data_IF_793747497070
#
_entry.id   IF_793747497070
#
_cell.length_a   1.000
_cell.length_b   1.000
_cell.length_c   1.000
_cell.angle_alpha   90.00
_cell.angle_beta   90.00
_cell.angle_gamma   90.00
#
_symmetry.space_group_name_H-M   'P 1'
#
loop_
_entity.id
_entity.type
_entity.pdbx_description
1 polymer ?
#
# COMPACT_ATOMS: atom_id res chain seq x y z
N UNK A 1 29.62 -2.06 2.22
CA UNK A 1 28.37 -0.47 1.92
C UNK A 1 27.51 -1.08 1.99
N UNK A 2 26.63 -0.17 3.20
CA UNK A 2 25.16 -0.59 3.25
C UNK A 2 24.29 -0.61 1.92
N UNK A 3 23.55 -1.67 1.79
CA UNK A 3 22.78 -2.05 0.44
C UNK A 3 21.85 -0.23 0.92
N UNK A 4 21.64 0.77 0.26
CA UNK A 4 20.85 1.78 -0.02
C UNK A 4 20.03 1.37 -0.70
N UNK A 5 18.48 1.06 -0.63
CA UNK A 5 17.49 1.27 -1.47
C UNK A 5 17.78 2.37 -2.40
N UNK A 6 18.36 1.63 -3.86
CA UNK A 6 18.58 2.66 -4.85
C UNK A 6 17.54 3.78 -5.26
N UNK A 7 18.16 5.05 -5.01
CA UNK A 7 16.97 6.21 -5.22
C UNK A 7 16.56 5.81 -6.33
N UNK A 8 14.97 5.83 -6.24
CA UNK A 8 13.91 5.75 -7.54
C UNK A 8 14.15 6.89 -7.71
N UNK A 9 14.83 7.53 -8.89
CA UNK A 9 14.96 8.67 -9.73
C UNK A 9 14.90 7.91 -11.32
N UNK A 10 15.11 6.27 -11.24
CA UNK A 10 15.26 5.91 -12.50
C UNK A 10 13.57 5.42 -12.56
N UNK A 11 12.17 5.38 -11.69
CA UNK A 11 11.42 4.94 -12.26
C UNK A 11 10.46 5.81 -12.91
N UNK A 12 10.14 4.87 -14.26
CA UNK A 12 9.46 5.75 -15.48
C UNK A 12 8.75 6.89 -15.36
N UNK A 13 7.90 6.44 -14.01
CA UNK A 13 7.06 7.63 -13.85
C UNK A 13 6.81 8.81 -12.97
N UNK A 14 8.45 9.20 -12.36
CA UNK A 14 9.19 9.94 -11.46
C UNK A 14 8.91 11.57 -12.00
N UNK A 15 9.07 11.42 -13.43
CA UNK A 15 8.95 12.51 -13.94
C UNK A 15 7.54 12.82 -14.74
N UNK A 16 6.45 12.37 -14.11
CA UNK A 16 5.53 12.70 -14.60
C UNK A 16 4.02 13.33 -13.23
N UNK A 17 4.92 12.77 -12.16
CA UNK A 17 4.19 12.55 -11.06
C UNK A 17 4.59 12.57 -10.03
N UNK A 18 6.04 13.44 -9.76
CA UNK A 18 6.40 13.90 -8.94
C UNK A 18 6.61 13.34 -7.36
N UNK A 19 6.66 11.93 -7.80
CA UNK A 19 6.71 10.55 -7.06
C UNK A 19 8.07 10.42 -6.76
N UNK A 20 8.92 11.78 -5.51
CA UNK A 20 10.19 11.34 -5.28
C UNK A 20 10.40 9.89 -4.65
N UNK A 21 11.52 9.39 -5.16
CA UNK A 21 11.85 7.95 -4.80
C UNK A 21 12.39 8.27 -3.76
N UNK A 22 11.29 7.47 -2.77
CA UNK A 22 11.17 7.67 -1.48
C UNK A 22 12.64 6.49 -1.00
N UNK A 23 13.60 6.57 -0.44
CA UNK A 23 14.32 6.09 0.08
C UNK A 23 14.35 5.62 1.50
N UNK A 24 14.21 4.27 1.58
CA UNK A 24 13.84 3.75 2.81
C UNK A 24 12.06 3.67 2.65
N UNK A 25 11.23 4.72 2.15
CA UNK A 25 9.80 4.91 2.77
C UNK A 25 9.25 3.88 1.37
N UNK A 26 9.52 3.48 0.38
CA UNK A 26 9.00 2.61 -0.89
C UNK A 26 8.54 1.55 -0.60
N UNK A 27 8.66 0.99 0.74
CA UNK A 27 8.10 -0.56 1.47
C UNK A 27 6.70 0.13 1.60
N UNK A 28 7.03 1.57 2.53
CA UNK A 28 5.69 2.16 3.15
C UNK A 28 4.55 2.44 2.34
N UNK A 29 4.90 2.90 1.01
CA UNK A 29 3.96 3.12 0.04
C UNK A 29 3.34 1.87 -0.27
N UNK A 30 4.32 0.91 -0.78
CA UNK A 30 3.06 -0.54 -0.98
C UNK A 30 2.41 -0.52 -0.44
N UNK A 31 2.68 -0.90 1.28
CA UNK A 31 1.77 -1.04 2.21
C UNK A 31 0.67 0.28 2.09
N UNK A 32 0.80 1.22 1.95
CA UNK A 32 -0.13 2.05 1.72
C UNK A 32 -1.29 1.85 0.87
N UNK A 33 -0.60 1.90 -0.69
CA UNK A 33 -1.42 1.43 -1.93
C UNK A 33 -2.12 -0.11 -1.21
N UNK A 34 -1.63 -0.94 -1.09
CA UNK A 34 -2.57 -2.14 -0.51
C UNK A 34 -3.72 -1.83 0.17
N UNK A 35 -3.54 -1.11 1.37
CA UNK A 35 -4.46 -0.76 2.13
C UNK A 35 -5.61 0.39 2.18
N UNK A 36 -5.40 1.21 0.75
CA UNK A 36 -5.78 1.88 0.34
C UNK A 36 -7.02 1.62 -1.03
N UNK A 37 -6.74 0.73 -1.53
CA UNK A 37 -7.26 0.04 -2.87
C UNK A 37 -7.64 -1.35 -2.47
N UNK A 38 -8.91 -1.67 -2.27
CA UNK A 38 -9.28 -3.01 -2.33
C UNK A 38 -9.53 -3.94 -2.98
N UNK A 39 -9.03 -3.58 -4.12
CA UNK A 39 -8.69 -4.67 -5.03
C UNK A 39 -7.47 -5.21 -5.44
N UNK A 40 -6.66 -4.51 -5.35
CA UNK A 40 -5.31 -4.38 -4.82
C UNK A 40 -4.52 -5.87 -4.18
N UNK A 41 -5.48 -5.70 -3.00
CA UNK A 41 -5.28 -6.55 -1.53
C UNK A 41 -5.96 -7.73 -1.87
N UNK A 42 -6.92 -7.93 -2.70
CA UNK A 42 -8.15 -8.73 -3.22
C UNK A 42 -7.16 -9.76 -3.96
N UNK A 43 -6.17 -8.78 -4.90
CA UNK A 43 -5.30 -9.59 -5.88
C UNK A 43 -4.45 -10.17 -5.57
N UNK A 44 -4.19 -10.11 -4.59
CA UNK A 44 -2.63 -10.45 -4.14
C UNK A 44 -3.28 -11.50 -3.19
N UNK A 45 -4.30 -11.62 -2.28
CA UNK A 45 -4.98 -12.52 -1.45
C UNK A 45 -5.31 -14.09 -2.85
N UNK A 46 -5.96 -13.22 -4.14
CA UNK A 46 -6.08 -14.11 -4.73
C UNK A 46 -4.91 -15.12 -5.15
N UNK A 47 -3.83 -14.30 -5.34
CA UNK A 47 -2.19 -14.68 -6.05
C UNK A 47 -1.96 -15.61 -5.29
N UNK A 48 -1.47 -15.07 -3.72
CA UNK A 48 -0.95 -15.79 -2.97
C UNK A 48 -1.87 -17.68 -2.25
N UNK A 49 -3.36 -17.44 -2.76
CA UNK A 49 -4.04 -18.66 -2.56
C UNK A 49 -4.18 -19.70 -4.23
N UNK A 50 -3.84 -18.79 -5.10
CA UNK A 50 -3.41 -19.98 -6.50
C UNK A 50 -2.75 -20.70 -6.01
N UNK A 51 -1.21 -20.58 -5.51
CA UNK A 51 0.08 -21.21 -5.71
C UNK A 51 -0.62 -22.39 -4.94
N UNK A 52 -1.54 -22.44 -4.35
CA UNK A 52 -2.08 -23.92 -3.95
C UNK A 52 -1.39 -24.30 -3.15
N UNK A 53 -1.81 -25.48 -2.43
CA UNK A 53 -1.10 -25.99 -1.10
C UNK A 53 0.31 -27.19 -1.79
N UNK A 54 1.04 -27.43 -1.07
CA UNK A 54 2.33 -28.51 -1.76
C UNK A 54 2.36 -29.53 -1.04
N UNK A 55 2.92 -30.56 -1.64
CA UNK A 55 3.27 -32.15 -0.74
C UNK A 55 4.46 -32.50 -1.08
N UNK A 56 5.27 -33.28 0.06
CA UNK A 56 6.56 -33.41 0.05
C UNK A 56 6.56 -35.07 0.27
N UNK A 57 7.11 -35.56 -0.54
CA UNK A 57 7.11 -37.07 -0.71
C UNK A 57 8.35 -37.47 -0.30
N UNK A 58 8.48 -38.40 0.26
CA UNK A 58 9.91 -39.23 0.76
C UNK A 58 9.56 -40.57 0.91
N UNK A 59 10.80 -40.85 0.71
CA UNK A 59 11.35 -42.83 -0.03
C UNK A 59 11.40 -43.47 1.03
N UNK A 60 10.64 -42.89 2.73
CA UNK A 60 10.95 -43.68 3.73
C UNK A 60 9.30 -43.12 4.39
N UNK A 61 8.22 -43.82 4.28
CA UNK A 61 7.25 -43.66 5.20
C UNK A 61 7.56 -43.53 6.63
N UNK A 62 8.27 -43.39 7.18
CA UNK A 62 8.29 -43.27 8.51
C UNK A 62 8.68 -41.76 8.54
N UNK A 63 9.51 -40.84 7.91
CA UNK A 63 9.84 -39.70 8.06
C UNK A 63 8.78 -39.01 7.25
N UNK A 64 8.41 -39.51 6.19
CA UNK A 64 7.40 -38.89 5.56
C UNK A 64 5.94 -38.65 6.27
N UNK A 65 5.44 -39.22 7.43
CA UNK A 65 4.86 -39.47 8.27
C UNK A 65 5.50 -38.23 9.30
N UNK A 66 6.51 -38.00 9.93
CA UNK A 66 7.17 -37.18 10.86
C UNK A 66 6.94 -35.78 10.03
N UNK A 67 7.42 -35.81 8.62
CA UNK A 67 7.69 -34.48 7.83
C UNK A 67 6.13 -34.18 7.83
N UNK A 68 5.28 -34.84 7.13
CA UNK A 68 3.91 -34.56 7.45
C UNK A 68 3.59 -33.69 8.59
N UNK A 69 3.46 -34.62 9.71
CA UNK A 69 3.21 -33.92 10.98
C UNK A 69 3.87 -32.70 11.33
N UNK A 70 5.26 -32.32 10.83
CA UNK A 70 5.96 -31.30 11.22
C UNK A 70 5.13 -30.30 9.82
N UNK A 71 4.99 -30.16 8.93
CA UNK A 71 4.48 -29.37 8.25
C UNK A 71 3.11 -28.85 8.54
N UNK A 72 2.62 -29.73 9.18
CA UNK A 72 1.41 -29.39 9.30
C UNK A 72 1.05 -28.66 11.06
N UNK A 73 2.18 -28.66 11.81
CA UNK A 73 2.21 -28.19 13.33
C UNK A 73 3.35 -27.03 13.92
N UNK A 74 4.00 -27.18 12.80
CA UNK A 74 5.54 -26.23 12.88
C UNK A 74 4.62 -24.71 13.04
N UNK A 75 5.34 -24.36 14.49
CA UNK A 75 4.90 -23.06 14.50
C UNK A 75 5.13 -21.70 13.65
N UNK A 76 4.59 -21.06 12.89
CA UNK A 76 4.47 -20.37 12.13
C UNK A 76 4.47 -18.74 12.46
N UNK A 77 4.44 -18.37 14.02
CA UNK A 77 4.72 -16.84 14.28
C UNK A 77 3.15 -16.32 14.38
N UNK A 78 2.65 -15.57 15.65
CA UNK A 78 1.62 -14.80 15.81
C UNK A 78 0.67 -16.19 15.87
N UNK A 79 0.44 -17.14 16.49
CA UNK A 79 -0.27 -17.83 16.79
C UNK A 79 -0.77 -18.58 15.84
N UNK A 80 -0.11 -18.45 14.08
CA UNK A 80 -0.36 -19.23 12.61
C UNK A 80 0.56 -20.03 13.26
N UNK A 81 -0.46 -21.97 12.86
CA UNK A 81 0.48 -22.92 12.98
C UNK A 81 0.48 -23.42 11.35
N UNK A 82 1.73 -24.76 10.63
CA UNK A 82 1.74 -25.29 9.66
C UNK A 82 2.59 -24.06 8.64
N UNK A 83 3.13 -25.12 7.55
CA UNK A 83 4.24 -24.48 7.26
C UNK A 83 3.26 -23.80 5.73
N UNK A 84 2.21 -23.95 5.31
CA UNK A 84 1.53 -23.48 4.64
C UNK A 84 0.87 -21.97 4.91
N UNK A 85 0.84 -21.73 6.43
CA UNK A 85 0.82 -20.67 6.97
C UNK A 85 2.11 -19.67 6.79
N UNK A 86 2.70 -20.27 7.18
CA UNK A 86 4.30 -19.20 6.40
C UNK A 86 4.67 -19.02 5.05
N UNK A 87 4.57 -19.65 4.45
CA UNK A 87 4.81 -20.03 2.81
C UNK A 87 3.65 -18.62 2.44
N UNK A 88 2.46 -18.56 2.75
CA UNK A 88 1.12 -17.68 2.80
C UNK A 88 1.69 -16.48 3.09
N UNK A 89 2.15 -16.06 4.17
CA UNK A 89 2.54 -14.60 4.50
C UNK A 89 3.64 -14.44 4.00
N UNK A 90 5.04 -15.36 3.60
CA UNK A 90 6.00 -15.32 3.12
C UNK A 90 6.11 -15.15 1.11
N UNK A 91 5.21 -15.50 0.36
CA UNK A 91 4.83 -15.05 -0.49
C UNK A 91 3.83 -14.19 -0.32
N UNK A 92 2.80 -13.52 0.50
CA UNK A 92 2.64 -12.34 0.35
C UNK A 92 3.18 -10.89 0.29
N UNK A 93 4.23 -11.29 1.35
CA UNK A 93 5.44 -10.33 1.43
C UNK A 93 5.77 -9.92 0.42
N UNK A 94 6.98 -11.38 -0.78
CA UNK A 94 7.20 -11.10 -1.63
C UNK A 94 6.62 -10.60 -3.09
N UNK A 95 5.40 -10.72 -2.99
CA UNK A 95 4.74 -9.73 -3.96
C UNK A 95 4.71 -8.37 -3.75
N UNK A 96 4.31 -8.48 -2.21
CA UNK A 96 3.78 -6.54 -1.91
C UNK A 96 5.03 -6.15 -1.98
N UNK A 97 5.92 -6.34 -1.38
CA UNK A 97 7.56 -6.25 -1.10
C UNK A 97 8.66 -6.31 -1.84
N UNK A 98 8.59 -6.72 -2.95
CA UNK A 98 9.40 -7.32 -3.81
C UNK A 98 10.49 -8.34 -3.06
N UNK A 99 10.63 -9.07 -1.94
CA UNK A 99 10.94 -9.65 -1.16
C UNK A 99 10.54 -10.34 -0.15
N UNK A 100 10.97 -10.73 0.62
CA UNK A 100 10.07 -11.66 1.95
C UNK A 100 11.63 -12.43 2.63
N UNK A 101 11.12 -12.15 3.91
CA UNK A 101 12.44 -12.87 5.15
C UNK A 101 11.38 -13.57 6.29
N UNK A 102 12.39 -14.79 6.27
CA UNK A 102 11.95 -15.68 7.32
C UNK A 102 13.06 -15.81 8.42
N UNK A 103 12.73 -16.54 9.21
CA UNK A 103 13.44 -17.63 10.50
C UNK A 103 13.39 -18.70 10.93
N UNK A 104 14.28 -19.81 10.36
CA UNK A 104 14.25 -20.70 11.37
C UNK A 104 14.77 -20.59 12.56
N UNK A 105 13.92 -20.99 13.78
CA UNK A 105 14.34 -21.29 14.98
C UNK A 105 14.27 -23.02 15.56
N UNK A 106 15.74 -23.32 15.98
CA UNK A 106 16.27 -24.03 16.23
C UNK A 106 16.35 -24.73 17.41
N UNK A 107 16.10 -25.31 18.42
CA UNK A 107 15.82 -26.08 19.82
C UNK A 107 16.61 -27.20 20.00
N UNK A 108 17.83 -27.68 20.12
CA UNK A 108 18.61 -28.62 20.06
C UNK A 108 18.77 -28.86 18.71
N UNK A 109 18.41 -30.08 18.23
CA UNK A 109 18.59 -30.93 17.05
C UNK A 109 17.37 -30.62 16.06
N UNK A 110 16.05 -30.22 17.00
CA UNK A 110 14.98 -29.97 16.22
C UNK A 110 14.68 -28.39 15.46
N UNK A 111 13.80 -28.68 14.20
CA UNK A 111 13.08 -27.12 14.21
C UNK A 111 12.28 -26.80 15.18
N UNK A 112 11.90 -25.82 15.84
CA UNK A 112 10.74 -25.48 16.72
C UNK A 112 9.77 -24.75 16.06
N UNK A 113 10.26 -23.86 15.09
CA UNK A 113 9.36 -22.64 14.69
C UNK A 113 10.04 -22.21 13.38
N UNK A 114 9.40 -21.60 12.06
CA UNK A 114 9.79 -21.20 10.77
C UNK A 114 8.72 -19.71 10.74
N UNK A 115 9.90 -18.98 11.19
CA UNK A 115 9.13 -17.30 11.59
C UNK A 115 8.97 -16.48 10.21
N UNK A 116 8.22 -15.87 9.62
CA UNK A 116 8.38 -14.80 8.51
C UNK A 116 8.76 -13.34 9.79
N UNK A 117 8.96 -12.71 9.03
CA UNK A 117 9.50 -11.36 8.96
C UNK A 117 9.29 -10.24 8.58
N UNK A 118 9.26 -9.00 8.76
CA UNK A 118 9.23 -7.73 8.56
C UNK A 118 10.22 -7.30 7.94
N UNK A 119 9.99 -7.31 6.38
CA UNK A 119 11.30 -7.18 5.56
C UNK A 119 11.18 -5.60 5.72
N UNK A 120 9.91 -4.22 6.16
CA UNK A 120 10.34 -2.75 6.27
C UNK A 120 11.29 -2.70 7.26
N UNK A 121 11.55 -3.84 8.41
CA UNK A 121 12.78 -3.71 9.59
C UNK A 121 14.00 -4.37 8.97
N UNK A 122 14.13 -4.96 7.61
CA UNK A 122 15.00 -5.96 7.46
C UNK A 122 16.34 -5.04 6.98
N UNK A 123 17.47 -5.34 7.32
CA UNK A 123 18.45 -4.51 7.07
C UNK A 123 19.45 -5.93 6.02
N UNK A 124 19.51 -4.97 4.65
CA UNK A 124 20.75 -6.18 4.00
C UNK A 124 21.77 -5.26 3.86
N UNK A 125 23.13 -6.24 4.07
CA UNK A 125 24.51 -5.71 3.64
C UNK A 125 24.96 -6.94 2.73
N UNK A 126 25.34 -6.07 1.32
CA UNK A 126 26.03 -6.87 0.62
C UNK A 126 27.74 -6.98 1.01
N UNK A 127 28.13 -8.66 0.91
CA UNK A 127 28.96 -8.94 1.23
C UNK A 127 30.48 -8.51 0.27
N UNK A 128 31.48 -9.10 0.35
CA UNK A 128 32.23 -9.20 -0.58
C UNK A 128 32.48 -9.56 -1.83
N UNK A 129 31.41 -10.67 -2.16
CA UNK A 129 30.86 -11.27 -3.27
C UNK A 129 29.64 -10.94 -3.63
N UNK A 130 29.36 -11.24 -4.85
CA UNK A 130 27.90 -10.55 -5.26
C UNK A 130 26.77 -11.84 -4.43
N UNK A 131 27.16 -12.63 -4.17
CA UNK A 131 26.53 -14.40 -3.75
C UNK A 131 26.44 -13.77 -2.20
N UNK A 132 27.06 -13.05 -1.16
CA UNK A 132 26.94 -12.93 -0.15
C UNK A 132 26.02 -11.98 0.40
N UNK A 133 25.04 -12.03 1.38
CA UNK A 133 24.26 -10.88 1.96
C UNK A 133 24.25 -11.85 3.57
N UNK A 134 24.49 -10.06 4.13
CA UNK A 134 24.09 -10.12 5.58
C UNK A 134 23.42 -9.45 5.99
N UNK A 135 22.42 -10.42 6.65
CA UNK A 135 21.22 -9.81 7.19
C UNK A 135 20.95 -9.09 8.75
N UNK A 136 20.75 -8.36 8.76
CA UNK A 136 20.19 -7.32 10.17
C UNK A 136 18.92 -6.76 10.27
N UNK A 137 18.75 -6.57 11.70
CA UNK A 137 17.21 -5.57 11.84
C UNK A 137 18.13 -4.08 12.24
N UNK A 138 17.71 -2.76 12.22
CA UNK A 138 17.81 -1.45 12.59
C UNK A 138 16.70 -1.63 14.08
N UNK A 139 17.89 -1.39 15.44
CA UNK A 139 17.47 -1.53 16.22
C UNK A 139 18.13 -0.69 17.15
N UNK A 140 17.25 0.23 18.00
CA UNK A 140 18.15 1.48 18.90
C UNK A 140 19.20 2.18 18.52
N UNK A 141 18.69 2.52 17.14
CA UNK A 141 19.30 3.62 16.19
C UNK A 141 20.84 3.22 15.70
N UNK A 142 20.82 1.70 15.30
CA UNK A 142 22.37 1.05 15.46
C UNK A 142 21.61 -0.44 14.02
N UNK A 143 22.79 -0.52 13.11
CA UNK A 143 21.86 -2.23 12.68
C UNK A 143 22.81 -3.40 13.74
N UNK A 144 21.90 -4.00 13.98
CA UNK A 144 22.56 -5.39 14.56
C UNK A 144 21.91 -6.41 13.69
N UNK A 145 23.21 -6.96 12.73
CA UNK A 145 23.61 -8.01 12.08
C UNK A 145 23.30 -9.29 13.36
N UNK A 146 22.41 -10.13 12.74
CA UNK A 146 21.78 -11.52 12.84
C UNK A 146 22.90 -12.52 13.10
N UNK A 147 22.85 -13.38 13.94
CA UNK A 147 24.33 -14.01 14.35
C UNK A 147 24.22 -15.38 13.66
N UNK A 148 22.95 -15.85 13.48
CA UNK A 148 23.04 -17.11 12.64
C UNK A 148 22.48 -16.66 11.34
N UNK A 149 23.21 -16.24 10.49
CA UNK A 149 23.08 -15.83 8.91
C UNK A 149 22.07 -17.37 8.02
N UNK A 150 22.67 -18.10 8.48
CA UNK A 150 22.06 -19.72 7.98
C UNK A 150 20.94 -20.05 8.19
N UNK A 151 20.55 -19.43 9.25
CA UNK A 151 18.71 -19.97 9.32
C UNK A 151 17.99 -18.33 8.86
N UNK A 152 18.33 -17.72 8.32
CA UNK A 152 17.56 -16.65 7.56
C UNK A 152 17.22 -16.84 6.43
N UNK A 153 15.74 -16.80 6.00
CA UNK A 153 15.22 -17.34 4.86
C UNK A 153 14.65 -16.63 4.13
N UNK A 154 16.06 -15.56 2.57
CA UNK A 154 15.21 -14.65 2.14
C UNK A 154 14.92 -14.90 0.63
N UNK A 155 13.93 -14.73 0.12
CA UNK A 155 14.03 -14.66 -0.81
C UNK A 155 13.52 -13.01 -1.59
N UNK A 156 13.52 -12.98 -2.93
CA UNK A 156 13.61 -11.78 -4.12
C UNK A 156 12.75 -12.46 -5.30
N UNK A 157 11.43 -11.46 -5.42
CA UNK A 157 10.48 -11.52 -6.58
C UNK A 157 11.47 -10.64 -7.93
N UNK A 158 11.05 -11.54 -8.90
CA UNK A 158 12.04 -10.86 -10.02
C UNK A 158 13.12 -9.93 -9.94
N UNK A 159 14.04 -10.63 -9.70
CA UNK A 159 15.17 -9.87 -8.87
C UNK A 159 16.06 -9.40 -10.63
N UNK A 160 16.93 -8.48 -10.76
CA UNK A 160 17.58 -8.17 -11.75
C UNK A 160 19.04 -7.59 -11.27
N UNK A 161 19.87 -7.24 -12.44
CA UNK A 161 20.86 -7.05 -11.86
C UNK A 161 21.12 -5.39 -11.15
N UNK A 162 20.57 -4.60 -11.99
CA UNK A 162 20.28 -3.62 -10.82
C UNK A 162 19.81 -3.86 -9.52
N UNK A 163 18.72 -4.56 -9.18
CA UNK A 163 18.14 -4.58 -8.08
C UNK A 163 18.01 -6.32 -7.56
N UNK A 164 19.12 -6.76 -6.88
CA UNK A 164 19.06 -8.05 -6.31
C UNK A 164 18.12 -8.31 -5.47
N UNK A 165 17.52 -7.29 -4.51
CA UNK A 165 16.81 -7.29 -3.80
C UNK A 165 15.32 -7.69 -3.79
N UNK A 166 15.28 -7.69 -5.29
CA UNK A 166 13.72 -7.89 -5.76
C UNK A 166 12.65 -6.55 -6.28
N UNK A 167 11.84 -6.66 -6.75
CA UNK A 167 11.21 -5.96 -7.33
C UNK A 167 9.51 -6.18 -6.52
N UNK A 168 8.65 -5.37 -6.00
CA UNK A 168 7.47 -5.20 -6.09
C UNK A 168 6.66 -5.18 -7.08
N UNK A 169 5.50 -6.13 -7.29
CA UNK A 169 4.33 -5.70 -7.85
C UNK A 169 3.60 -4.70 -8.15
N UNK A 170 3.83 -4.00 -7.26
CA UNK A 170 3.42 -2.26 -7.15
C UNK A 170 4.26 -1.34 -7.56
N UNK A 171 5.60 -1.76 -8.11
CA UNK A 171 6.16 -1.15 -8.13
C UNK A 171 5.94 0.28 -9.51
N UNK A 172 5.20 -0.33 -10.24
CA UNK A 172 4.70 0.86 -11.14
C UNK A 172 3.46 1.36 -10.65
N UNK A 173 2.89 0.96 -9.64
CA UNK A 173 1.17 1.44 -9.37
C UNK A 173 1.20 2.83 -8.43
N UNK A 174 2.30 3.58 -8.14
CA UNK A 174 1.63 4.67 -7.34
C UNK A 174 1.35 5.89 -8.40
N UNK A 175 1.65 6.12 -9.43
CA UNK A 175 1.42 7.04 -10.19
C UNK A 175 -0.36 6.33 -10.65
N UNK A 176 -0.56 4.77 -11.17
CA UNK A 176 -2.08 4.91 -11.57
C UNK A 176 -2.96 4.92 -10.29
N UNK A 177 -2.71 4.08 -8.72
CA UNK A 177 -3.55 4.61 -7.77
C UNK A 177 -3.42 6.02 -7.51
N UNK A 178 -2.81 6.91 -7.43
CA UNK A 178 -2.90 8.64 -7.62
C UNK A 178 -3.88 8.80 -8.63
N UNK A 179 -3.74 8.69 -9.96
CA UNK A 179 -4.95 9.10 -10.81
C UNK A 179 -6.35 8.25 -10.12
N UNK A 180 -6.08 7.10 -10.39
CA UNK A 180 -7.53 6.48 -9.26
C UNK A 180 -8.49 7.04 -8.71
N UNK A 181 -7.24 7.23 -7.45
CA UNK A 181 -7.87 8.13 -5.91
C UNK A 181 -8.53 9.55 -6.68
N UNK A 182 -7.82 10.39 -7.90
CA UNK A 182 -8.51 11.17 -8.20
C UNK A 182 -9.91 11.28 -8.77
N UNK A 183 -9.58 10.45 -9.30
CA UNK A 183 -10.79 9.71 -10.20
C UNK A 183 -12.05 9.71 -9.53
N UNK A 184 -11.78 8.51 -8.05
CA UNK A 184 -12.93 8.42 -7.20
C UNK A 184 -13.24 9.46 -6.60
N UNK A 185 -12.54 10.71 -6.12
CA UNK A 185 -12.54 12.07 -5.15
C UNK A 185 -13.27 12.57 -5.87
N UNK A 186 -13.80 12.68 -7.76
CA UNK A 186 -13.69 13.38 -8.50
C UNK A 186 -15.63 12.94 -8.49
N UNK A 187 -15.73 11.36 -8.81
CA UNK A 187 -16.64 10.93 -8.72
C UNK A 187 -17.72 10.93 -7.88
N UNK A 188 -17.26 11.47 -6.50
CA UNK A 188 -17.52 11.60 -5.11
C UNK A 188 -18.36 13.00 -4.92
N UNK A 189 -17.69 13.48 -5.29
CA UNK A 189 -17.95 15.30 -5.01
C UNK A 189 -18.83 15.58 -6.62
N UNK A 190 -19.09 14.77 -7.37
CA UNK A 190 -19.65 15.33 -8.59
C UNK A 190 -21.09 14.01 -8.22
N UNK A 191 -21.46 13.39 -7.22
CA UNK A 191 -22.33 12.88 -7.26
C UNK A 191 -23.27 13.88 -5.51
N UNK A 192 -22.21 14.41 -5.03
CA UNK A 192 -22.59 14.81 -3.92
C UNK A 192 -23.31 15.90 -4.58
N UNK A 193 -22.83 16.62 -5.51
CA UNK A 193 -23.22 18.02 -6.45
C UNK A 193 -24.45 17.60 -6.80
N UNK A 194 -24.61 16.25 -7.64
CA UNK A 194 -25.90 15.70 -8.12
C UNK A 194 -26.96 15.54 -7.46
N UNK A 195 -26.63 14.71 -6.25
CA UNK A 195 -27.36 15.46 -5.04
C UNK A 195 -28.22 16.09 -4.53
N UNK A 196 -27.47 17.48 -4.61
CA UNK A 196 -27.96 18.57 -3.99
C UNK A 196 -29.19 19.67 -5.38
N UNK A 197 -29.99 19.87 -4.37
CA UNK A 197 -31.01 20.87 -5.24
C UNK A 197 -30.42 22.08 -5.49
N UNK A 198 -30.76 22.57 -6.70
CA UNK A 198 -29.82 23.75 -7.63
C UNK A 198 -30.74 25.01 -7.71
N UNK A 199 -30.64 25.51 -6.54
CA UNK A 199 -32.10 26.58 -7.24
C UNK A 199 -31.86 28.17 -7.60
N UNK A 200 -32.15 28.43 -8.67
CA UNK A 200 -31.27 29.41 -9.16
C UNK A 200 -32.59 30.71 -8.98
N UNK A 201 -32.35 31.87 -8.32
CA UNK A 201 -33.02 32.97 -7.59
C UNK A 201 -32.37 34.40 -8.78
N UNK A 202 -33.87 34.86 -9.64
CA UNK A 202 -33.73 36.07 -10.23
C UNK A 202 -34.71 37.13 -9.40
N UNK A 203 -33.25 38.35 -9.18
CA UNK A 203 -34.18 39.22 -8.55
C UNK A 203 -34.74 40.45 -9.59
N UNK A 204 -36.15 40.67 -9.22
CA UNK A 204 -36.50 41.55 -10.76
C UNK A 204 -36.94 42.59 -10.08
N UNK A 205 -36.11 43.79 -9.99
CA UNK A 205 -36.74 45.35 -9.59
C UNK A 205 -38.25 45.42 -9.91
N UNK A 206 -38.76 46.23 -9.29
CA UNK A 206 -40.01 46.86 -9.20
C UNK A 206 -39.96 48.63 -10.11
N UNK A 207 -39.15 48.71 -9.46
CA UNK A 207 -39.26 50.33 -9.67
C UNK A 207 -38.08 51.22 -10.00
N UNK A 208 -37.81 52.13 -10.44
CA UNK A 208 -36.45 52.55 -11.11
C UNK A 208 -35.39 52.92 -9.42
N UNK A 209 -35.96 53.05 -8.47
CA UNK A 209 -34.91 52.90 -7.54
C UNK A 209 -34.22 51.60 -6.78
N UNK A 210 -35.11 50.26 -7.48
CA UNK A 210 -34.29 49.03 -7.20
C UNK A 210 -33.55 48.78 -8.27
N UNK A 211 -33.79 49.28 -9.08
CA UNK A 211 -32.72 49.23 -10.45
C UNK A 211 -31.60 49.80 -10.38
N UNK A 212 -31.10 50.86 -9.25
CA UNK A 212 -29.93 51.80 -9.74
C UNK A 212 -29.27 50.38 -8.90
N UNK A 213 -29.76 49.68 -7.56
CA UNK A 213 -29.19 49.16 -6.47
C UNK A 213 -29.27 47.67 -6.77
N UNK A 214 -29.89 47.11 -7.68
CA UNK A 214 -30.10 45.97 -8.13
C UNK A 214 -28.75 44.95 -8.30
N UNK A 215 -27.59 45.20 -8.42
CA UNK A 215 -26.45 44.22 -8.67
C UNK A 215 -25.92 44.15 -6.74
N UNK A 216 -26.28 45.24 -6.55
CA UNK A 216 -25.95 44.97 -4.79
C UNK A 216 -26.61 44.40 -3.76
N UNK A 217 -27.64 44.63 -4.52
CA UNK A 217 -29.13 43.47 -3.55
C UNK A 217 -29.18 42.16 -4.27
N UNK A 218 -28.61 41.97 -5.47
CA UNK A 218 -28.51 40.22 -5.77
C UNK A 218 -27.35 39.51 -5.48
N UNK A 219 -26.48 40.50 -5.03
CA UNK A 219 -24.89 40.23 -4.18
C UNK A 219 -25.49 40.02 -2.82
N UNK A 220 -25.91 40.53 -2.30
CA UNK A 220 -26.35 40.58 -0.85
C UNK A 220 -27.20 39.04 -0.93
N UNK A 221 -28.26 39.03 -1.50
CA UNK A 221 -29.57 37.48 -1.35
C UNK A 221 -28.25 36.68 -1.90
N UNK A 222 -27.56 36.35 -2.93
CA UNK A 222 -26.45 35.36 -3.26
C UNK A 222 -25.54 34.86 -1.58
N UNK A 223 -25.13 36.12 -1.26
CA UNK A 223 -24.49 35.49 -0.15
C UNK A 223 -25.29 35.11 0.93
N UNK A 224 -26.55 35.65 1.73
CA UNK A 224 -27.54 35.27 2.55
C UNK A 224 -27.09 33.60 2.16
N UNK A 225 -28.19 33.63 1.20
CA UNK A 225 -28.05 31.99 0.56
C UNK A 225 -27.47 31.29 0.53
N UNK A 226 -25.84 31.72 -0.11
CA UNK A 226 -24.63 30.85 0.22
C UNK A 226 -24.40 30.59 1.81
N UNK A 227 -25.04 31.45 2.46
CA UNK A 227 -24.39 31.26 4.43
C UNK A 227 -25.34 30.65 4.70
N UNK A 228 -26.80 30.73 4.05
CA UNK A 228 -28.49 29.67 4.57
C UNK A 228 -27.25 27.94 3.91
N UNK A 229 -27.38 28.11 2.77
CA UNK A 229 -27.15 26.56 2.47
C UNK A 229 -25.96 25.98 3.16
N UNK A 230 -24.32 26.52 3.59
CA UNK A 230 -23.56 26.49 4.41
C UNK A 230 -23.88 25.96 5.87
N UNK A 231 -24.61 26.34 6.48
CA UNK A 231 -24.98 26.11 7.65
C UNK A 231 -26.04 24.99 7.74
N UNK A 232 -27.03 24.44 6.51
CA UNK A 232 -27.07 23.42 5.95
C UNK A 232 -26.18 21.84 5.99
N UNK A 233 -26.02 21.30 6.43
CA UNK A 233 -24.93 20.39 6.21
C UNK A 233 -25.19 19.08 4.57
N UNK A 234 -25.67 20.32 3.85
CA UNK A 234 -25.22 20.11 2.57
C UNK A 234 -24.79 20.72 1.51
N UNK A 235 -23.86 20.22 1.31
CA UNK A 235 -22.48 20.98 0.52
C UNK A 235 -22.56 21.64 -0.53
N UNK A 236 -22.61 23.49 -0.32
CA UNK A 236 -23.20 24.31 -1.24
C UNK A 236 -22.39 24.47 -2.80
N UNK A 237 -23.27 23.96 -3.66
CA UNK A 237 -22.76 24.85 -4.71
C UNK A 237 -23.13 25.76 -5.12
N UNK A 238 -22.23 27.10 -5.62
CA UNK A 238 -22.54 28.45 -5.69
C UNK A 238 -23.74 28.58 -6.45
N UNK A 239 -24.96 28.83 -6.54
CA UNK A 239 -25.48 29.31 -7.13
C UNK A 239 -25.74 30.44 -7.65
N UNK A 240 -26.27 30.73 -8.75
CA UNK A 240 -26.01 31.37 -9.75
C UNK A 240 -27.25 33.10 -9.60
N UNK A 241 -26.64 33.74 -8.99
CA UNK A 241 -28.17 35.12 -8.82
C UNK A 241 -28.06 35.79 -10.10
N UNK A 242 -29.20 36.17 -10.68
CA UNK A 242 -28.97 37.32 -11.57
C UNK A 242 -29.99 38.26 -11.44
N UNK A 243 -29.91 39.34 -12.17
CA UNK A 243 -30.70 40.65 -12.32
C UNK A 243 -31.66 39.62 -13.53
N UNK A 244 -33.20 39.69 -13.74
CA UNK A 244 -33.56 39.38 -15.06
C UNK A 244 -34.40 41.06 -15.23
N UNK A 245 -34.09 41.01 -16.69
CA UNK A 245 -35.09 42.02 -17.26
C UNK A 245 -36.67 42.39 -16.95
#
# INVERSE_FOLDING_TARGET
KAAQLRDGSRHPFGMLGGVTALGGGELEVYRQIRNAVPILDAAIGKLVRLTGGFTVLCGNRKAERELERFLKTVNAGRGQVGLESFLAAFLQSMLVYGRAVGEMVVGGDEITAVLWGDVTKLYVQEGTSAMEFAFGQWQDGEVKIFPRQNLILFAAWNPDEENPYGASVFRSMPFLVDVLLKIYSTIGTNWERAGNVRYSVVYKPQDEAGRIDAQERSEQIASQWSQAMQESRHGVVRDFVAVGD
#
